data_IF_617117845008
#
_entry.id   IF_617117845008
#
_cell.length_a   1.000
_cell.length_b   1.000
_cell.length_c   1.000
_cell.angle_alpha   90.00
_cell.angle_beta   90.00
_cell.angle_gamma   90.00
#
_symmetry.space_group_name_H-M   'P 1'
#
loop_
_entity.id
_entity.type
_entity.pdbx_description
1 polymer ?
#
# COMPACT_ATOMS: atom_id res chain seq x y z
N UNK A 1 -20.15 14.44 -91.60
CA UNK A 1 -19.41 15.20 -90.77
C UNK A 1 -20.44 15.24 -89.45
N UNK A 2 -20.32 14.62 -88.91
CA UNK A 2 -21.23 14.81 -87.50
C UNK A 2 -20.95 14.90 -86.04
N UNK A 3 -20.97 15.85 -85.62
CA UNK A 3 -20.40 16.38 -84.30
C UNK A 3 -21.63 15.44 -82.75
N UNK A 4 -20.90 14.94 -81.98
CA UNK A 4 -21.50 14.11 -81.08
C UNK A 4 -21.16 14.94 -79.91
N UNK A 5 -22.78 15.78 -79.07
CA UNK A 5 -22.64 16.37 -77.76
C UNK A 5 -22.77 15.24 -76.91
N UNK A 6 -21.58 15.35 -75.62
CA UNK A 6 -21.67 14.69 -74.59
C UNK A 6 -22.41 15.53 -73.38
N UNK A 7 -23.63 15.37 -72.95
CA UNK A 7 -23.88 15.96 -72.25
C UNK A 7 -23.85 15.40 -71.00
N UNK A 8 -22.76 15.62 -69.39
CA UNK A 8 -22.55 15.39 -68.57
C UNK A 8 -23.44 15.90 -67.78
N UNK A 9 -23.87 14.87 -67.12
CA UNK A 9 -25.06 14.71 -65.40
C UNK A 9 -23.90 14.47 -64.37
N UNK A 10 -24.09 15.64 -63.73
CA UNK A 10 -23.53 16.30 -62.37
C UNK A 10 -24.68 15.93 -61.41
N UNK A 11 -24.00 14.16 -61.01
CA UNK A 11 -24.91 14.22 -59.55
C UNK A 11 -24.07 14.70 -58.31
N UNK A 12 -24.98 15.75 -57.81
CA UNK A 12 -24.75 16.60 -56.53
C UNK A 12 -25.16 15.65 -55.58
N UNK A 13 -23.66 15.25 -55.11
CA UNK A 13 -23.95 14.72 -53.82
C UNK A 13 -24.14 15.55 -52.55
N UNK A 14 -25.21 15.54 -52.23
CA UNK A 14 -25.05 16.01 -50.38
C UNK A 14 -24.33 15.90 -49.51
N UNK A 15 -23.27 16.82 -49.12
CA UNK A 15 -22.86 16.34 -47.60
C UNK A 15 -23.97 15.76 -46.74
N UNK A 16 -23.44 14.56 -46.05
CA UNK A 16 -24.64 14.04 -44.84
C UNK A 16 -23.12 14.86 -43.58
N UNK A 17 -24.40 15.70 -43.02
CA UNK A 17 -23.95 16.33 -41.96
C UNK A 17 -24.02 15.27 -40.70
N UNK A 18 -23.21 14.81 -40.49
CA UNK A 18 -23.22 13.80 -39.66
C UNK A 18 -23.30 14.48 -37.87
N UNK A 19 -24.35 14.98 -37.72
CA UNK A 19 -24.96 15.34 -36.11
C UNK A 19 -24.04 14.92 -34.78
N UNK A 20 -22.81 14.70 -34.66
CA UNK A 20 -22.28 14.44 -33.64
C UNK A 20 -22.93 15.74 -32.64
N UNK A 21 -24.29 14.89 -32.02
CA UNK A 21 -24.63 14.94 -30.27
C UNK A 21 -23.74 14.17 -29.60
N UNK A 22 -22.79 14.64 -29.19
CA UNK A 22 -22.45 14.93 -27.83
C UNK A 22 -22.75 15.15 -27.01
N UNK A 23 -23.43 13.95 -26.35
CA UNK A 23 -24.26 13.96 -25.13
C UNK A 23 -23.15 14.43 -24.15
N UNK A 24 -23.06 15.33 -23.21
CA UNK A 24 -21.84 15.75 -22.11
C UNK A 24 -22.26 14.04 -21.21
N UNK A 25 -21.12 13.06 -21.14
CA UNK A 25 -21.18 12.56 -20.65
C UNK A 25 -21.74 12.51 -19.12
N UNK A 26 -22.23 12.37 -18.41
CA UNK A 26 -22.65 12.92 -17.52
C UNK A 26 -21.35 12.49 -16.54
N UNK A 27 -20.92 12.50 -15.80
CA UNK A 27 -19.73 12.08 -14.67
C UNK A 27 -20.69 11.43 -13.80
N UNK A 28 -20.89 9.92 -13.99
CA UNK A 28 -21.53 9.13 -13.29
C UNK A 28 -20.83 9.03 -12.22
N UNK A 29 -21.23 9.72 -10.83
CA UNK A 29 -20.19 9.57 -9.71
C UNK A 29 -20.76 8.37 -9.41
N UNK A 30 -19.79 7.25 -8.54
CA UNK A 30 -20.15 5.97 -8.67
C UNK A 30 -20.97 6.05 -7.12
N UNK A 31 -21.98 5.09 -7.26
CA UNK A 31 -22.65 5.01 -5.81
C UNK A 31 -21.76 4.75 -4.61
N UNK A 32 -21.73 5.36 -3.49
CA UNK A 32 -20.87 5.44 -2.62
C UNK A 32 -21.35 4.05 -1.88
N UNK A 33 -22.89 3.38 -2.26
CA UNK A 33 -22.93 2.24 -1.79
C UNK A 33 -22.83 0.73 -2.02
N UNK A 34 -21.99 0.73 -3.07
CA UNK A 34 -20.56 0.05 -4.25
C UNK A 34 -19.70 -0.17 -3.76
N UNK A 35 -19.01 -0.17 -2.56
CA UNK A 35 -17.72 -0.73 -2.47
C UNK A 35 -17.45 -2.39 -3.10
N UNK A 36 -16.30 -2.40 -3.67
CA UNK A 36 -16.29 -4.05 -3.61
C UNK A 36 -15.46 -4.47 -2.11
N UNK A 37 -16.43 -5.38 -2.24
CA UNK A 37 -15.95 -6.17 -0.85
C UNK A 37 -14.76 -7.57 -1.70
N UNK A 38 -14.28 -7.99 -0.86
CA UNK A 38 -13.36 -9.20 -1.50
C UNK A 38 -11.89 -9.31 -0.81
N UNK A 39 -11.53 -9.99 -2.09
CA UNK A 39 -10.03 -10.07 -1.89
C UNK A 39 -9.28 -9.06 -1.93
N UNK A 40 -8.24 -8.88 -1.62
CA UNK A 40 -7.10 -7.55 -2.05
C UNK A 40 -5.95 -7.88 -1.63
N UNK A 41 -4.68 -7.45 -2.72
CA UNK A 41 -3.60 -7.18 -2.50
C UNK A 41 -3.33 -5.50 -2.12
N UNK A 42 -1.75 -5.84 -1.81
CA UNK A 42 -1.46 -4.63 -1.72
C UNK A 42 -0.29 -4.38 -1.85
N UNK A 43 1.06 -3.56 -2.05
CA UNK A 43 2.43 -3.10 -2.33
C UNK A 43 2.40 -1.75 -1.71
N UNK A 44 3.54 -1.63 -0.75
CA UNK A 44 3.90 -0.86 0.25
C UNK A 44 5.61 -0.62 -0.07
N UNK A 45 5.82 0.74 0.20
CA UNK A 45 7.35 1.09 0.92
C UNK A 45 7.16 2.45 1.43
N UNK A 46 8.31 2.01 2.08
CA UNK A 46 8.61 3.62 2.97
C UNK A 46 9.69 3.61 3.71
N UNK A 47 9.61 3.65 4.99
CA UNK A 47 10.65 4.15 6.19
C UNK A 47 10.46 3.30 7.39
N UNK A 48 10.91 2.57 8.02
CA UNK A 48 10.58 1.78 9.57
C UNK A 48 12.20 2.65 9.93
N UNK A 49 11.81 2.55 11.43
CA UNK A 49 12.68 3.01 12.49
C UNK A 49 12.68 2.69 13.95
N UNK A 50 13.57 2.26 14.46
CA UNK A 50 13.38 1.58 16.18
C UNK A 50 13.24 2.88 17.21
N UNK A 51 12.89 2.46 18.44
CA UNK A 51 12.72 3.25 19.66
C UNK A 51 13.63 2.54 20.39
N UNK A 52 13.18 3.34 21.67
CA UNK A 52 13.80 2.64 22.71
C UNK A 52 15.53 2.08 22.11
N UNK A 53 15.90 1.33 23.39
CA UNK A 53 17.17 1.05 22.99
C UNK A 53 18.04 0.43 21.96
N UNK A 54 17.25 -0.10 21.31
CA UNK A 54 17.40 -0.28 19.87
C UNK A 54 17.22 0.94 18.88
N UNK A 55 17.02 2.30 18.86
CA UNK A 55 16.76 3.00 18.07
C UNK A 55 18.70 3.76 18.63
N UNK A 56 19.23 3.76 19.52
CA UNK A 56 20.41 4.39 19.23
C UNK A 56 21.63 3.49 18.65
N UNK A 57 21.30 2.76 18.45
CA UNK A 57 22.45 1.65 17.31
C UNK A 57 21.94 1.67 16.23
N UNK A 58 20.85 1.30 15.54
CA UNK A 58 20.01 0.93 14.83
C UNK A 58 19.35 2.29 13.76
N UNK A 59 20.22 2.84 13.01
CA UNK A 59 19.54 3.93 12.21
C UNK A 59 18.19 3.72 11.74
N UNK A 60 17.36 4.79 11.06
CA UNK A 60 16.57 4.39 10.30
C UNK A 60 16.41 3.76 8.89
N UNK A 61 15.85 3.09 8.58
CA UNK A 61 15.75 1.82 7.40
C UNK A 61 14.72 2.38 6.60
N UNK A 62 15.07 1.48 4.74
CA UNK A 62 14.36 1.38 4.31
C UNK A 62 12.67 0.19 3.85
N UNK A 63 12.08 -0.30 3.87
CA UNK A 63 10.86 -1.21 3.87
C UNK A 63 10.40 -0.91 2.82
N UNK A 64 9.89 -2.36 2.47
CA UNK A 64 9.06 -2.85 1.49
C UNK A 64 8.24 -3.76 1.82
N UNK A 65 7.06 -4.14 1.26
CA UNK A 65 5.92 -4.57 1.77
C UNK A 65 5.42 -5.17 1.02
N UNK A 66 4.13 -6.07 1.64
CA UNK A 66 3.09 -6.48 0.73
C UNK A 66 1.94 -6.73 1.82
N UNK A 67 0.42 -6.92 1.58
CA UNK A 67 -0.14 -7.42 2.22
C UNK A 67 -1.55 -8.42 0.85
N UNK A 68 -2.03 -9.62 1.94
CA UNK A 68 -3.07 -9.96 1.26
C UNK A 68 -4.48 -9.71 2.26
N UNK A 69 -5.53 -9.66 2.01
CA UNK A 69 -6.48 -9.74 2.83
C UNK A 69 -7.85 -9.76 1.79
N UNK A 70 -8.54 -9.87 3.02
CA UNK A 70 -10.40 -10.04 2.47
C UNK A 70 -11.28 -9.12 3.34
N UNK A 71 -11.31 -8.20 2.58
CA UNK A 71 -13.24 -7.03 3.27
C UNK A 71 -14.29 -7.58 3.80
N UNK A 72 -14.49 -8.79 4.79
CA UNK A 72 -15.30 -9.41 4.98
C UNK A 72 -17.43 -8.34 4.73
N UNK A 73 -16.79 -6.84 5.30
CA UNK A 73 -17.95 -5.76 5.26
C UNK A 73 -17.50 -4.52 4.89
N UNK A 74 -17.81 -3.99 4.32
CA UNK A 74 -17.58 -2.27 4.11
C UNK A 74 -16.66 -1.90 5.41
N UNK A 75 -16.72 -2.37 6.57
CA UNK A 75 -16.06 -1.56 7.41
C UNK A 75 -15.30 -2.32 7.93
N UNK A 76 -14.64 -3.87 8.18
CA UNK A 76 -13.95 -4.92 8.76
C UNK A 76 -13.25 -5.60 7.31
N UNK A 77 -12.09 -5.80 7.70
CA UNK A 77 -11.01 -6.58 6.98
C UNK A 77 -10.59 -7.57 8.12
N UNK A 78 -9.66 -8.94 7.13
CA UNK A 78 -8.49 -9.49 7.97
C UNK A 78 -7.90 -9.71 6.79
N UNK A 79 -5.93 -9.47 6.99
CA UNK A 79 -5.15 -9.36 6.22
C UNK A 79 -4.15 -9.91 7.26
N UNK A 80 -3.15 -10.64 6.02
CA UNK A 80 -1.73 -10.98 6.27
C UNK A 80 -1.13 -9.95 5.95
N UNK A 81 0.41 -9.48 6.56
CA UNK A 81 1.08 -8.67 5.91
C UNK A 81 2.17 -8.89 6.30
N UNK A 82 3.21 -8.76 5.03
CA UNK A 82 4.93 -8.79 5.22
C UNK A 82 5.24 -8.38 4.75
N UNK A 83 6.78 -7.76 5.47
CA UNK A 83 7.35 -6.54 5.47
C UNK A 83 8.96 -6.88 5.64
N UNK A 84 9.77 -6.42 5.26
CA UNK A 84 10.93 -6.18 4.87
C UNK A 84 11.96 -5.40 5.01
N UNK A 85 12.73 -4.58 5.81
CA UNK A 85 13.38 -3.38 6.21
C UNK A 85 14.76 -3.44 5.95
N UNK A 86 15.92 -2.88 5.41
CA UNK A 86 17.20 -2.72 5.57
C UNK A 86 17.93 -1.22 6.43
N UNK A 87 18.39 -1.84 7.32
CA UNK A 87 18.98 -0.50 8.54
C UNK A 87 20.16 -0.52 8.27
N UNK A 88 21.01 0.81 8.96
CA UNK A 88 22.74 0.39 9.04
C UNK A 88 22.49 0.76 10.68
N UNK A 89 23.45 -0.07 11.12
CA UNK A 89 24.14 -0.03 12.92
C UNK A 89 24.79 1.34 12.95
N UNK A 90 24.55 2.15 13.89
CA UNK A 90 24.68 3.65 14.08
C UNK A 90 25.93 3.67 15.40
N UNK A 91 26.27 4.48 15.83
CA UNK A 91 27.21 4.53 17.26
C UNK A 91 28.44 4.01 17.25
N UNK A 92 28.99 4.09 18.67
CA UNK A 92 30.56 4.19 18.54
C UNK A 92 31.04 2.90 18.16
N UNK A 93 30.31 1.19 18.27
CA UNK A 93 30.22 -0.08 18.43
C UNK A 93 31.77 -0.46 17.35
N UNK A 94 32.16 -1.27 17.66
CA UNK A 94 32.92 -2.21 16.78
C UNK A 94 32.31 -2.90 15.66
N UNK A 95 30.44 -2.59 15.16
CA UNK A 95 29.51 -3.34 14.46
C UNK A 95 29.30 -1.69 13.72
N UNK A 96 29.61 -0.67 13.95
CA UNK A 96 28.96 0.52 13.17
C UNK A 96 28.94 0.86 11.68
N UNK A 97 28.06 1.05 10.84
CA UNK A 97 27.88 0.69 9.51
C UNK A 97 27.74 -0.63 8.81
N UNK A 98 27.32 -1.83 9.51
CA UNK A 98 26.63 -3.13 9.16
C UNK A 98 25.64 -2.89 8.25
N UNK A 99 25.43 -3.87 7.64
CA UNK A 99 23.71 -3.63 7.28
C UNK A 99 22.77 -4.84 8.19
N UNK A 100 21.88 -4.38 8.59
CA UNK A 100 20.91 -5.08 9.75
C UNK A 100 19.61 -5.78 8.56
N UNK A 101 18.82 -6.33 8.30
CA UNK A 101 17.71 -6.76 7.87
C UNK A 101 16.80 -7.31 8.81
N UNK A 102 15.81 -6.55 8.72
CA UNK A 102 13.97 -7.58 9.27
C UNK A 102 13.22 -8.05 8.25
N UNK A 103 12.46 -8.80 8.55
CA UNK A 103 11.51 -9.50 8.28
C UNK A 103 10.36 -9.49 9.50
N UNK A 104 9.45 -9.16 8.58
CA UNK A 104 8.03 -9.14 9.64
C UNK A 104 7.01 -9.75 9.31
N UNK A 105 6.06 -10.53 9.77
CA UNK A 105 5.04 -11.23 8.98
C UNK A 105 3.59 -11.33 10.19
N UNK A 106 2.51 -10.30 10.04
CA UNK A 106 1.54 -10.59 11.00
C UNK A 106 0.47 -10.64 10.20
N UNK A 107 -0.32 -10.58 11.21
CA UNK A 107 -2.18 -10.96 11.11
C UNK A 107 -2.73 -10.19 11.43
N UNK A 108 -3.51 -8.95 11.01
CA UNK A 108 -3.72 -7.80 10.98
C UNK A 108 -5.32 -8.11 11.04
N UNK A 109 -6.46 -7.35 12.13
CA UNK A 109 -7.85 -7.20 12.03
C UNK A 109 -7.50 -5.33 11.29
N UNK A 110 -8.37 -5.17 10.35
CA UNK A 110 -8.29 -3.93 9.56
C UNK A 110 -10.11 -3.29 9.96
N UNK A 111 -10.31 -2.04 10.55
CA UNK A 111 -11.34 -1.34 10.57
C UNK A 111 -11.48 0.02 9.37
N UNK A 112 -12.17 0.30 9.15
CA UNK A 112 -12.31 0.96 7.57
C UNK A 112 -13.58 1.94 8.13
N UNK A 113 -13.23 3.28 8.29
CA UNK A 113 -14.46 4.40 7.82
C UNK A 113 -14.63 4.78 6.46
N UNK A 114 -15.21 4.60 5.45
CA UNK A 114 -15.52 4.68 4.03
C UNK A 114 -16.27 5.81 3.86
N UNK A 115 -15.58 7.44 3.45
CA UNK A 115 -16.04 8.54 2.63
C UNK A 115 -16.65 8.00 1.15
N UNK A 116 -16.90 9.40 0.41
CA UNK A 116 -17.12 8.82 -0.70
C UNK A 116 -15.92 8.34 -1.64
N UNK A 117 -14.65 9.20 -1.62
CA UNK A 117 -13.28 8.88 -2.54
C UNK A 117 -12.43 8.41 -1.46
N UNK A 118 -12.24 8.83 -0.08
CA UNK A 118 -11.39 9.12 1.04
C UNK A 118 -12.05 7.50 2.42
N UNK A 119 -10.94 7.30 2.53
CA UNK A 119 -11.18 6.04 3.63
C UNK A 119 -9.84 6.12 4.93
N UNK A 120 -10.64 6.18 5.99
CA UNK A 120 -9.78 6.37 7.12
C UNK A 120 -9.92 4.96 7.92
N UNK A 121 -8.47 4.46 8.00
CA UNK A 121 -8.74 3.01 8.57
C UNK A 121 -7.82 2.75 9.95
N UNK A 122 -8.02 2.34 10.72
CA UNK A 122 -7.31 1.91 12.19
C UNK A 122 -7.03 0.26 11.68
N UNK A 123 -5.82 -0.64 12.04
CA UNK A 123 -5.35 -2.09 11.89
C UNK A 123 -4.85 -2.20 13.37
N UNK A 124 -5.04 -3.71 13.39
CA UNK A 124 -3.56 -3.87 14.51
C UNK A 124 -3.81 -5.38 14.55
N UNK A 125 -2.91 -6.20 14.92
CA UNK A 125 -2.44 -7.37 14.90
C UNK A 125 -1.60 -7.96 15.49
N UNK A 126 -0.85 -9.05 15.88
CA UNK A 126 0.51 -9.86 16.08
C UNK A 126 0.77 -10.91 15.31
N UNK A 127 2.17 -11.22 14.99
CA UNK A 127 2.82 -11.75 14.43
C UNK A 127 4.59 -12.39 14.91
N UNK A 128 5.09 -12.40 13.52
CA UNK A 128 6.55 -12.79 14.39
C UNK A 128 7.70 -11.61 13.62
N UNK A 129 8.68 -11.42 14.39
CA UNK A 129 9.45 -10.93 13.48
C UNK A 129 10.96 -11.69 13.47
N UNK A 130 11.94 -11.02 12.26
CA UNK A 130 12.68 -12.07 12.44
C UNK A 130 14.27 -11.11 12.00
N UNK A 131 15.38 -10.57 12.36
CA UNK A 131 16.37 -10.42 12.49
C UNK A 131 17.74 -11.09 11.36
N UNK A 132 18.76 -10.57 10.78
CA UNK A 132 19.09 -11.61 9.68
C UNK A 132 20.57 -11.88 10.32
N UNK A 133 20.68 -10.83 11.64
CA UNK A 133 22.26 -11.39 11.61
C UNK A 133 22.36 -11.20 12.94
N UNK A 134 23.87 -12.00 13.89
CA UNK A 134 24.43 -12.39 14.93
C UNK A 134 24.85 -10.21 15.66
N UNK A 135 24.45 -9.37 15.02
CA UNK A 135 24.49 -8.09 15.16
C UNK A 135 24.00 -7.70 16.59
N UNK A 136 22.65 -8.28 16.60
CA UNK A 136 22.41 -7.64 18.00
C UNK A 136 22.55 -8.66 19.50
N UNK A 137 23.05 -9.31 18.84
CA UNK A 137 23.62 -10.86 19.68
C UNK A 137 24.48 -9.79 20.12
N UNK A 138 25.82 -8.97 19.41
CA UNK A 138 27.18 -8.92 19.51
C UNK A 138 27.00 -7.04 20.44
N UNK A 139 25.77 -6.43 20.04
CA UNK A 139 25.67 -5.32 20.58
C UNK A 139 24.74 -5.78 21.63
N UNK A 140 24.54 -6.44 22.03
CA UNK A 140 23.48 -6.81 23.45
C UNK A 140 21.93 -6.80 23.40
N UNK A 141 21.82 -6.63 22.20
CA UNK A 141 20.33 -5.87 22.21
C UNK A 141 18.99 -6.45 21.83
N UNK A 142 19.20 -7.95 21.61
CA UNK A 142 18.48 -9.03 21.47
C UNK A 142 19.47 -10.40 21.58
N UNK A 143 18.38 -11.57 22.61
CA UNK A 143 18.38 -12.76 23.03
C UNK A 143 18.51 -13.61 21.69
N UNK A 144 17.18 -13.32 21.24
CA UNK A 144 16.88 -14.21 19.78
C UNK A 144 17.05 -13.64 18.13
N UNK A 145 16.92 -14.01 17.31
CA UNK A 145 17.01 -13.53 15.95
C UNK A 145 15.10 -13.66 15.57
N UNK A 146 14.42 -14.15 16.04
CA UNK A 146 12.82 -14.47 16.23
C UNK A 146 12.65 -14.03 17.20
N UNK A 147 11.50 -13.03 17.30
CA UNK A 147 10.61 -12.90 18.54
C UNK A 147 8.78 -12.63 17.96
N UNK A 148 8.53 -12.25 18.93
CA UNK A 148 6.98 -12.17 18.92
C UNK A 148 6.32 -10.44 18.54
N UNK A 149 5.76 -10.12 17.56
CA UNK A 149 5.29 -8.78 17.44
C UNK A 149 3.89 -8.11 17.46
N UNK A 150 3.84 -7.56 18.34
CA UNK A 150 2.28 -7.44 18.45
C UNK A 150 2.31 -5.38 18.11
N UNK A 151 1.06 -5.16 17.77
CA UNK A 151 1.03 -3.66 17.42
C UNK A 151 0.21 -3.17 16.44
N UNK A 152 -0.13 -2.23 16.21
CA UNK A 152 -1.05 -1.30 15.20
C UNK A 152 -0.55 -0.08 14.59
N UNK A 153 -1.63 0.15 13.29
CA UNK A 153 -1.47 1.52 13.12
C UNK A 153 -2.91 2.09 12.48
N UNK A 154 -2.84 3.25 11.59
CA UNK A 154 -3.64 3.61 10.89
C UNK A 154 -3.22 4.28 9.71
N UNK A 155 -4.59 4.63 8.82
CA UNK A 155 -4.25 5.47 7.26
C UNK A 155 -5.22 5.84 6.98
N UNK A 156 -4.73 6.64 5.66
CA UNK A 156 -5.87 7.03 4.59
C UNK A 156 -5.63 6.84 3.67
N UNK A 157 -6.82 6.49 3.03
CA UNK A 157 -6.92 5.56 1.26
C UNK A 157 -7.64 6.93 0.57
N UNK A 158 -6.96 6.76 -1.03
CA UNK A 158 -7.88 7.86 -1.87
C UNK A 158 -8.06 6.60 -2.77
N UNK A 159 -9.20 6.20 -2.96
CA UNK A 159 -9.74 4.89 -4.33
C UNK A 159 -10.31 5.97 -5.47
N UNK A 160 -9.78 5.15 -6.66
CA UNK A 160 -9.94 6.12 -7.73
C UNK A 160 -10.99 5.29 -8.45
N UNK A 161 -11.63 6.41 -9.50
CA UNK A 161 -13.41 6.03 -10.06
C UNK A 161 -13.56 4.39 -9.89
N UNK A 162 -12.79 3.84 -10.83
CA UNK A 162 -13.09 2.38 -10.85
C UNK A 162 -13.17 1.73 -9.40
N UNK A 163 -12.52 2.14 -8.46
CA UNK A 163 -13.16 1.56 -6.72
C UNK A 163 -12.16 0.48 -6.89
N UNK A 164 -11.32 -0.43 -7.98
CA UNK A 164 -10.68 -1.48 -7.31
C UNK A 164 -9.10 -0.99 -7.19
N UNK A 165 -8.70 0.20 -7.66
CA UNK A 165 -7.67 0.54 -6.83
C UNK A 165 -7.61 1.75 -5.80
N UNK A 166 -6.97 1.39 -4.74
CA UNK A 166 -6.75 2.96 -4.04
C UNK A 166 -5.33 2.99 -3.57
N UNK A 167 -4.67 4.27 -3.29
CA UNK A 167 -3.13 4.73 -2.98
C UNK A 167 -3.35 4.96 -1.06
N UNK A 168 -2.87 4.79 -0.76
CA UNK A 168 -2.85 5.13 0.53
C UNK A 168 -1.45 5.47 1.48
N UNK A 169 -1.56 6.56 2.84
CA UNK A 169 -0.48 6.42 3.43
C UNK A 169 -1.17 5.80 4.78
N UNK A 170 0.04 4.95 5.06
CA UNK A 170 0.34 4.57 6.86
C UNK A 170 1.06 4.69 7.33
N UNK A 171 0.90 4.62 8.85
CA UNK A 171 1.47 4.94 9.97
C UNK A 171 1.42 3.72 10.57
N UNK A 172 2.78 2.96 11.17
CA UNK A 172 2.13 1.69 12.17
C UNK A 172 3.15 1.88 13.57
N UNK A 173 3.10 0.81 14.50
CA UNK A 173 3.73 0.68 15.57
C UNK A 173 3.50 -0.23 16.31
N UNK A 174 4.94 -0.99 16.57
CA UNK A 174 4.49 -2.65 16.92
C UNK A 174 5.78 -2.37 17.85
N UNK A 175 5.65 -3.60 18.99
CA UNK A 175 6.63 -3.73 19.67
C UNK A 175 7.09 -5.24 19.76
N UNK A 176 8.52 -5.69 19.86
CA UNK A 176 9.04 -6.64 19.52
C UNK A 176 9.37 -7.38 20.43
N UNK A 177 8.70 -7.85 21.18
CA UNK A 177 9.44 -8.72 22.72
C UNK A 177 10.31 -9.56 22.70
N UNK A 178 11.43 -10.03 22.05
CA UNK A 178 12.28 -10.49 22.16
C UNK A 178 13.69 -9.76 21.75
N UNK A 179 13.13 -8.36 21.36
CA UNK A 179 14.29 -7.29 21.35
C UNK A 179 13.97 -6.42 22.30
N UNK A 180 14.64 -6.43 23.59
CA UNK A 180 14.50 -5.42 24.71
C UNK A 180 13.87 -4.60 25.05
N UNK A 181 11.94 -4.55 25.05
CA UNK A 181 11.21 -3.81 25.02
C UNK A 181 11.09 -2.76 23.74
N UNK A 182 12.52 -3.34 22.71
CA UNK A 182 12.41 -2.29 21.49
C UNK A 182 10.68 -2.49 20.82
N UNK A 183 10.89 -1.31 20.22
CA UNK A 183 9.39 -0.78 19.37
C UNK A 183 9.79 -0.37 17.85
N UNK A 184 9.17 -0.64 17.09
CA UNK A 184 9.48 0.15 15.71
C UNK A 184 8.41 0.74 15.19
N UNK A 185 8.62 2.01 14.39
CA UNK A 185 7.80 3.16 13.82
C UNK A 185 7.86 3.10 12.39
N UNK A 186 6.79 2.55 11.71
CA UNK A 186 6.49 2.70 10.23
C UNK A 186 5.88 3.31 9.37
N UNK A 187 6.29 4.52 8.17
CA UNK A 187 5.23 4.67 7.65
C UNK A 187 5.27 4.58 6.09
N UNK A 188 4.83 4.06 5.44
CA UNK A 188 4.33 3.80 4.37
C UNK A 188 3.65 4.31 3.37
N UNK A 189 4.02 4.37 1.80
CA UNK A 189 2.84 4.67 1.05
C UNK A 189 2.45 3.38 0.36
N UNK A 190 1.15 2.96 -0.19
CA UNK A 190 0.77 1.94 -0.94
C UNK A 190 -0.12 2.04 -1.60
N UNK A 191 -0.11 1.08 -3.10
CA UNK A 191 -0.83 0.99 -4.15
C UNK A 191 -1.62 -0.53 -3.89
N UNK A 192 -2.91 -0.32 -3.31
CA UNK A 192 -3.88 -1.79 -3.20
C UNK A 192 -4.99 -2.12 -4.69
N UNK A 193 -5.17 -3.03 -4.90
CA UNK A 193 -5.99 -3.48 -6.03
C UNK A 193 -6.84 -4.88 -5.25
N UNK A 194 -8.11 -4.50 -5.17
CA UNK A 194 -9.21 -5.01 -4.89
C UNK A 194 -9.90 -5.98 -6.05
N UNK A 195 -9.86 -7.28 -5.93
CA UNK A 195 -10.62 -8.27 -7.14
C UNK A 195 -11.94 -7.85 -7.36
#
# INVERSE_FOLDING_TARGET
MAAALATSFFCGAAPARAQVTSEPSAVVFPDPAKFATGLYTEGEFGGLWFNGPAGNDIGAGFAVGARVGYDFVRFFALQAHLVGSTHQTQGDSAVAGQLLQMYQATVEAKATLRLVQLSFFAEGGLGFARMSSNLLYALGIARYRTGLTAGGGGGVDYHFLSRHFSVGLRGGYYVLTEVHNSRDGMVTTYLRYTF
#
